data_IF_017256659548
#
_entry.id   IF_017256659548
#
_cell.length_a   1.000
_cell.length_b   1.000
_cell.length_c   1.000
_cell.angle_alpha   90.00
_cell.angle_beta   90.00
_cell.angle_gamma   90.00
#
_symmetry.space_group_name_H-M   'P 1'
#
loop_
_entity.id
_entity.type
_entity.pdbx_description
1 polymer ?
#
# COMPACT_ATOMS: atom_id res chain seq x y z
N UNK A 1 -21.67 15.58 14.34
CA UNK A 1 -21.13 16.12 13.52
C UNK A 1 -19.37 15.26 13.00
N UNK A 2 -18.96 14.57 14.17
CA UNK A 2 -17.50 14.11 13.88
C UNK A 2 -17.18 12.99 12.88
N UNK A 3 -18.14 12.23 12.96
CA UNK A 3 -17.96 10.53 12.05
C UNK A 3 -17.70 11.35 10.60
N UNK A 4 -18.98 12.10 9.80
CA UNK A 4 -18.80 12.22 8.77
C UNK A 4 -17.55 13.16 7.43
N UNK A 5 -17.15 14.23 8.74
CA UNK A 5 -16.17 14.80 8.77
C UNK A 5 -14.91 13.79 8.98
N UNK A 6 -14.83 12.82 9.91
CA UNK A 6 -13.68 11.78 10.04
C UNK A 6 -13.45 10.94 8.29
N UNK A 7 -14.39 10.20 7.90
CA UNK A 7 -14.76 9.86 6.90
C UNK A 7 -14.50 11.21 5.68
N UNK A 8 -14.68 11.90 5.74
CA UNK A 8 -14.39 12.46 4.32
C UNK A 8 -12.99 12.90 4.53
N UNK A 9 -12.15 13.30 5.66
CA UNK A 9 -11.01 13.47 5.79
C UNK A 9 -10.63 12.70 5.96
N UNK A 10 -10.08 11.31 5.52
CA UNK A 10 -10.20 9.63 5.85
C UNK A 10 -9.31 9.47 4.12
N UNK A 11 -10.74 9.71 3.53
CA UNK A 11 -11.07 9.00 1.88
C UNK A 11 -10.23 10.51 1.30
N UNK A 12 -10.07 11.80 1.68
CA UNK A 12 -9.53 12.86 0.52
C UNK A 12 -7.91 12.82 0.89
N UNK A 13 -7.56 12.07 2.36
CA UNK A 13 -6.52 11.96 2.64
C UNK A 13 -5.27 11.03 1.73
N UNK A 14 -6.11 9.88 1.75
CA UNK A 14 -5.77 8.50 1.57
C UNK A 14 -5.43 8.36 0.34
N UNK A 15 -7.16 9.07 -0.64
CA UNK A 15 -6.93 9.89 -2.17
C UNK A 15 -5.36 10.41 -2.34
N UNK A 16 -5.18 11.39 -1.66
CA UNK A 16 -4.58 12.48 -2.16
C UNK A 16 -2.32 11.36 -2.02
N UNK A 17 -2.61 10.89 -1.09
CA UNK A 17 -1.65 9.40 -0.69
C UNK A 17 -1.71 8.62 -1.45
N UNK A 18 -2.39 8.20 -2.37
CA UNK A 18 -2.26 7.16 -3.78
C UNK A 18 -2.39 7.73 -4.97
N UNK A 19 -3.18 9.09 -4.76
CA UNK A 19 -2.71 9.92 -6.17
C UNK A 19 -1.12 10.52 -6.51
N UNK A 20 -0.40 11.04 -5.03
CA UNK A 20 0.48 11.38 -5.00
C UNK A 20 1.78 9.96 -5.66
N UNK A 21 1.81 9.27 -4.68
CA UNK A 21 2.88 7.94 -4.46
C UNK A 21 2.40 6.71 -5.04
N UNK A 22 1.62 6.87 -5.72
CA UNK A 22 0.92 5.53 -6.60
C UNK A 22 0.53 5.73 -7.99
N UNK A 23 0.38 7.54 -8.46
CA UNK A 23 0.15 7.97 -9.76
C UNK A 23 0.85 9.05 -10.11
N UNK A 24 0.85 9.88 -9.50
CA UNK A 24 1.69 11.29 -10.10
C UNK A 24 2.72 10.74 -10.08
N UNK A 25 3.93 10.11 -9.13
CA UNK A 25 5.48 10.30 -9.22
C UNK A 25 5.68 9.06 -10.22
N UNK A 26 5.30 7.99 -9.90
CA UNK A 26 5.19 6.91 -11.28
C UNK A 26 4.99 7.72 -12.65
N UNK A 27 4.21 8.05 -12.53
CA UNK A 27 3.77 8.89 -14.15
C UNK A 27 4.86 9.80 -14.07
N UNK A 28 5.48 11.04 -13.13
CA UNK A 28 6.59 11.89 -13.83
C UNK A 28 7.65 10.78 -14.06
N UNK A 29 7.94 9.44 -13.66
CA UNK A 29 9.17 8.60 -13.71
C UNK A 29 9.23 8.18 -15.11
N UNK A 30 7.95 8.11 -15.55
CA UNK A 30 7.08 7.43 -17.06
C UNK A 30 7.25 8.21 -17.75
N UNK A 31 7.06 9.59 -17.69
CA UNK A 31 6.94 10.76 -18.88
C UNK A 31 8.37 11.45 -18.80
N UNK A 32 9.44 11.31 -18.49
CA UNK A 32 10.61 11.63 -18.21
C UNK A 32 11.30 10.64 -19.30
N UNK A 33 11.35 11.02 -20.41
CA UNK A 33 11.51 10.00 -21.56
C UNK A 33 13.00 9.72 -21.78
N UNK A 34 13.50 8.76 -20.44
CA UNK A 34 14.64 8.58 -20.48
C UNK A 34 14.71 6.79 -21.03
N UNK A 35 14.38 7.06 -21.98
CA UNK A 35 14.83 5.82 -23.02
C UNK A 35 16.68 5.25 -22.39
N UNK A 36 17.14 5.60 -21.75
CA UNK A 36 18.36 5.26 -21.25
C UNK A 36 18.20 4.27 -20.10
N UNK A 37 17.17 4.13 -19.52
CA UNK A 37 17.09 3.22 -18.15
C UNK A 37 15.47 2.29 -18.35
N UNK A 38 14.94 2.00 -19.60
CA UNK A 38 14.40 1.19 -20.33
C UNK A 38 15.19 -0.64 -19.90
N UNK A 39 14.37 -1.55 -19.32
CA UNK A 39 14.80 -2.93 -18.96
C UNK A 39 14.15 -3.29 -20.13
N UNK A 40 14.66 -4.24 -21.06
CA UNK A 40 13.93 -5.02 -21.99
C UNK A 40 13.45 -6.31 -21.31
N UNK A 41 12.24 -6.79 -20.81
CA UNK A 41 11.86 -7.25 -20.36
C UNK A 41 10.62 -8.67 -21.32
N UNK A 42 10.47 -7.80 -22.87
CA UNK A 42 10.14 -8.74 -23.88
C UNK A 42 8.39 -8.62 -23.12
N UNK A 43 7.90 -10.18 -23.63
CA UNK A 43 6.76 -10.54 -23.13
C UNK A 43 6.52 -10.46 -21.50
N UNK A 44 7.93 -10.68 -20.83
CA UNK A 44 7.45 -10.93 -19.53
C UNK A 44 6.91 -9.80 -18.87
N UNK A 45 7.08 -8.39 -18.93
CA UNK A 45 6.67 -7.22 -18.60
C UNK A 45 4.92 -7.60 -18.87
N UNK A 46 3.83 -8.52 -18.82
CA UNK A 46 3.19 -8.85 -18.83
C UNK A 46 2.59 -9.13 -17.46
N UNK A 47 3.45 -10.01 -17.08
CA UNK A 47 3.73 -10.34 -15.21
C UNK A 47 3.39 -9.02 -14.34
N UNK A 48 3.97 -7.40 -14.98
CA UNK A 48 3.49 -6.34 -14.64
C UNK A 48 1.76 -6.20 -13.74
N UNK A 49 1.10 -6.68 -14.50
CA UNK A 49 -0.36 -6.59 -14.57
C UNK A 49 -1.09 -7.37 -13.09
N UNK A 50 -0.16 -7.78 -12.41
CA UNK A 50 -0.63 -8.39 -10.95
C UNK A 50 -0.64 -6.74 -10.11
N UNK A 51 -0.38 -5.61 -10.92
CA UNK A 51 0.14 -4.41 -9.94
C UNK A 51 -1.84 -4.15 -10.09
N UNK A 52 -2.92 -4.99 -10.60
CA UNK A 52 -4.29 -4.71 -10.54
C UNK A 52 -4.87 -5.59 -9.05
N UNK A 53 -4.05 -6.72 -8.81
CA UNK A 53 -4.35 -7.23 -7.58
C UNK A 53 -3.48 -6.53 -6.52
N UNK A 54 -2.75 -5.90 -6.39
CA UNK A 54 -2.35 -4.71 -5.24
C UNK A 54 -3.36 -3.37 -5.55
N UNK A 55 -3.81 -3.04 -6.38
CA UNK A 55 -5.02 -1.97 -6.43
C UNK A 55 -6.39 -2.67 -5.71
N UNK A 56 -6.92 -3.74 -6.49
CA UNK A 56 -8.06 -4.67 -5.60
C UNK A 56 -7.61 -4.26 -3.94
N UNK A 57 -6.33 -5.40 -3.24
CA UNK A 57 -6.22 -5.48 -2.12
C UNK A 57 -6.30 -3.86 -1.22
N UNK A 58 -5.85 -3.02 -1.96
CA UNK A 58 -5.95 -1.14 -1.50
C UNK A 58 -7.22 -0.86 -1.31
N UNK A 59 -7.87 -1.15 -2.59
CA UNK A 59 -9.49 -0.91 -2.63
C UNK A 59 -10.26 -1.36 -1.74
N UNK A 60 -10.23 -2.08 -0.88
CA UNK A 60 -10.98 -3.43 0.47
C UNK A 60 -10.14 -2.97 1.25
N UNK A 61 -8.54 -2.70 1.26
CA UNK A 61 -8.80 -2.32 2.66
C UNK A 61 -9.07 -0.48 3.11
N UNK A 62 -8.98 0.07 2.09
CA UNK A 62 -9.82 1.69 1.80
C UNK A 62 -11.61 1.45 2.22
N UNK A 63 -11.90 -0.05 1.42
CA UNK A 63 -13.75 0.21 1.89
C UNK A 63 -13.65 -0.29 3.22
N UNK A 64 -12.92 -0.88 3.83
CA UNK A 64 -12.92 -1.59 5.46
C UNK A 64 -12.49 -0.48 6.36
N UNK A 65 -11.77 0.51 5.91
CA UNK A 65 -11.58 1.54 6.86
C UNK A 65 -12.62 2.52 6.70
N UNK A 66 -13.23 2.67 5.27
CA UNK A 66 -14.36 4.35 5.42
C UNK A 66 -16.10 3.02 6.16
N UNK A 67 -16.19 2.32 5.85
CA UNK A 67 -17.21 1.59 6.51
C UNK A 67 -17.54 0.80 7.79
N UNK A 68 -16.30 0.32 7.83
CA UNK A 68 -16.17 -0.65 9.04
C UNK A 68 -15.49 0.36 9.80
N UNK A 69 -14.16 1.17 9.84
CA UNK A 69 -13.48 1.56 10.90
C UNK A 69 -14.31 3.09 11.28
N UNK A 70 -15.19 3.34 10.46
CA UNK A 70 -15.85 4.62 11.18
C UNK A 70 -15.23 6.07 10.77
N UNK A 71 -14.23 5.88 9.11
CA UNK A 71 -13.07 6.86 9.15
C UNK A 71 -12.46 7.51 9.99
N UNK A 72 -11.79 6.36 11.21
CA UNK A 72 -10.66 6.88 11.75
C UNK A 72 -9.50 6.80 10.89
N UNK A 73 -8.65 8.11 10.42
CA UNK A 73 -7.10 7.88 10.25
C UNK A 73 -6.01 7.01 10.60
N UNK A 74 -6.15 6.54 11.89
CA UNK A 74 -5.29 5.79 12.84
C UNK A 74 -5.24 4.53 12.09
N UNK A 75 -4.33 3.76 11.44
CA UNK A 75 -3.95 2.66 10.98
C UNK A 75 -3.91 1.40 11.86
N UNK A 76 -3.85 1.64 12.82
CA UNK A 76 -4.00 0.85 14.14
C UNK A 76 -5.19 0.43 14.86
N UNK A 77 -6.19 1.58 14.81
CA UNK A 77 -7.73 1.24 15.37
C UNK A 77 -8.51 0.16 14.60
N UNK A 78 -8.48 0.17 13.50
CA UNK A 78 -9.11 -1.10 12.67
C UNK A 78 -8.87 -1.93 12.37
N UNK A 79 -7.37 -2.25 12.64
CA UNK A 79 -7.04 -3.59 12.69
C UNK A 79 -7.50 -4.79 13.28
N UNK A 80 -7.69 -4.32 15.24
CA UNK A 80 -8.05 -5.61 15.84
C UNK A 80 -9.19 -6.31 16.10
N UNK A 81 -10.03 -5.21 15.38
CA UNK A 81 -11.51 -5.58 15.36
C UNK A 81 -11.98 -6.38 13.74
N UNK A 82 -11.45 -6.02 12.80
CA UNK A 82 -11.26 -6.86 11.46
C UNK A 82 -9.91 -7.87 11.28
N UNK A 83 -9.70 -8.44 12.07
CA UNK A 83 -8.74 -9.62 12.49
C UNK A 83 -8.98 -11.04 11.81
N UNK A 84 -10.27 -11.00 11.97
CA UNK A 84 -11.25 -12.36 11.96
C UNK A 84 -11.95 -12.48 10.59
N UNK A 85 -11.57 -11.50 9.85
CA UNK A 85 -12.48 -11.99 8.03
C UNK A 85 -11.68 -10.91 7.06
N UNK A 86 -11.86 -11.51 6.25
CA UNK A 86 -11.05 -11.52 4.54
C UNK A 86 -9.86 -11.51 4.43
N UNK A 87 -8.96 -10.13 3.60
CA UNK A 87 -7.57 -10.29 3.52
C UNK A 87 -6.69 -10.37 5.09
N UNK A 88 -7.44 -10.12 5.54
CA UNK A 88 -6.39 -9.17 7.19
C UNK A 88 -6.08 -10.86 7.92
N UNK A 89 -7.00 -11.85 7.60
CA UNK A 89 -6.37 -13.31 7.96
C UNK A 89 -4.99 -13.85 7.69
N UNK A 90 -4.49 -13.40 6.51
CA UNK A 90 -3.47 -13.67 5.92
C UNK A 90 -2.24 -12.77 6.44
N UNK A 91 -2.82 -11.53 6.41
CA UNK A 91 -1.56 -10.49 7.00
C UNK A 91 -1.92 -9.01 7.56
N UNK A 92 -1.42 -8.85 8.59
CA UNK A 92 -1.86 -7.79 9.56
C UNK A 92 -1.86 -6.17 8.79
N UNK A 93 -1.09 -6.54 7.97
CA UNK A 93 -0.70 -4.84 7.14
C UNK A 93 -0.79 -5.21 5.50
N UNK A 94 -2.20 -5.39 4.64
CA UNK A 94 -2.17 -5.56 3.60
C UNK A 94 -2.05 -4.44 2.72
N UNK A 95 -2.15 -3.15 3.59
CA UNK A 95 -2.16 -1.89 2.43
C UNK A 95 -0.45 -1.67 2.53
N UNK A 96 0.37 -2.36 3.00
CA UNK A 96 1.87 -2.36 2.68
C UNK A 96 2.16 -2.64 1.40
N UNK A 97 1.32 -4.42 1.75
CA UNK A 97 1.48 -5.62 0.18
C UNK A 97 0.92 -5.13 -1.16
N UNK A 98 0.01 -4.47 -0.63
CA UNK A 98 -0.90 -4.02 -2.06
C UNK A 98 -0.03 -3.03 -2.64
N UNK A 99 0.38 -2.05 -1.99
CA UNK A 99 1.25 -0.88 -2.43
C UNK A 99 2.23 -1.17 -3.05
N UNK A 100 3.26 -2.27 -2.37
CA UNK A 100 4.64 -2.71 -3.07
C UNK A 100 4.08 -3.85 -4.23
N UNK A 101 2.98 -4.15 -4.59
CA UNK A 101 2.37 -4.90 -5.81
C UNK A 101 2.23 -3.41 -6.74
N UNK A 102 1.92 -3.09 -6.14
CA UNK A 102 1.29 -2.38 -7.30
C UNK A 102 2.05 -1.36 -8.10
N UNK A 103 3.30 -0.99 -7.42
CA UNK A 103 4.87 -0.48 -7.59
C UNK A 103 5.83 -1.15 -8.26
N UNK A 104 5.52 -2.27 -7.78
CA UNK A 104 6.70 -3.63 -8.40
C UNK A 104 5.98 -3.65 -9.75
N UNK A 105 4.71 -3.73 -10.08
CA UNK A 105 3.76 -4.63 -11.41
C UNK A 105 3.38 -3.44 -12.11
N UNK A 106 3.66 -1.95 -11.92
CA UNK A 106 4.06 -0.79 -12.46
C UNK A 106 5.37 -0.76 -13.31
N UNK A 107 6.33 -1.34 -12.52
CA UNK A 107 7.88 -1.17 -12.73
C UNK A 107 8.13 -2.09 -13.65
N UNK A 108 7.30 -3.14 -13.47
CA UNK A 108 7.49 -5.05 -14.18
C UNK A 108 7.07 -4.40 -15.91
N UNK A 109 6.11 -4.02 -15.31
CA UNK A 109 4.72 -3.44 -16.82
C UNK A 109 5.53 -2.10 -17.93
N UNK A 110 5.93 -1.56 -17.35
CA UNK A 110 6.37 -0.31 -17.59
C UNK A 110 7.65 -0.44 -17.94
N UNK A 111 8.34 -1.66 -17.92
CA UNK A 111 9.99 -1.49 -17.90
C UNK A 111 10.78 -0.66 -17.47
N UNK A 112 10.63 -0.13 -16.52
CA UNK A 112 11.27 0.99 -16.04
C UNK A 112 12.19 0.62 -14.91
N UNK A 113 13.27 0.50 -14.95
CA UNK A 113 14.14 0.90 -13.82
C UNK A 113 14.62 1.85 -12.74
N UNK A 114 14.05 3.06 -13.35
CA UNK A 114 14.00 4.23 -12.01
C UNK A 114 12.62 3.62 -11.66
N UNK A 115 11.33 3.13 -11.53
CA UNK A 115 10.44 3.02 -10.93
C UNK A 115 10.58 1.29 -10.20
N UNK A 116 11.22 0.58 -10.64
CA UNK A 116 12.04 -0.19 -10.32
C UNK A 116 12.64 -0.26 -8.78
N UNK A 117 13.88 0.79 -9.13
CA UNK A 117 14.45 1.60 -7.81
C UNK A 117 13.35 1.94 -6.42
N UNK A 118 12.81 2.74 -7.24
CA UNK A 118 11.14 3.78 -6.69
C UNK A 118 10.69 2.81 -5.82
N UNK A 119 10.19 1.56 -6.45
CA UNK A 119 9.48 0.84 -5.52
C UNK A 119 10.32 -0.24 -4.71
N UNK A 120 10.97 -0.62 -4.84
CA UNK A 120 12.28 -1.33 -3.83
C UNK A 120 12.37 -0.21 -2.71
N UNK A 121 12.52 1.00 -2.93
CA UNK A 121 12.73 1.65 -1.73
C UNK A 121 11.75 2.18 -0.82
N UNK A 122 10.69 1.81 -1.30
CA UNK A 122 8.75 2.11 -0.86
C UNK A 122 8.87 0.85 0.07
N UNK A 123 9.38 -0.51 -0.66
CA UNK A 123 9.19 -1.99 0.04
C UNK A 123 10.10 -1.77 0.81
N UNK A 124 11.37 -1.17 0.99
CA UNK A 124 12.35 -1.35 2.09
C UNK A 124 11.98 -0.21 3.27
N UNK A 125 11.11 0.89 2.67
CA UNK A 125 10.27 1.51 4.24
C UNK A 125 9.20 1.39 4.71
N UNK A 126 8.50 0.24 4.29
CA UNK A 126 7.31 -0.20 4.47
C UNK A 126 8.02 -1.61 5.55
N UNK A 127 9.02 -2.38 5.33
CA UNK A 127 9.81 -3.62 6.20
C UNK A 127 10.55 -2.50 7.40
N UNK A 128 10.46 -1.44 7.41
CA UNK A 128 11.11 -0.89 8.41
C UNK A 128 9.87 0.14 9.26
N UNK A 129 9.05 0.10 8.74
CA UNK A 129 7.59 0.67 9.56
C UNK A 129 7.17 -0.74 10.32
N UNK A 130 7.15 -1.38 9.46
CA UNK A 130 6.32 -2.79 10.22
C UNK A 130 7.29 -3.11 11.42
N UNK A 131 8.73 -3.58 11.24
CA UNK A 131 9.24 -4.13 12.27
C UNK A 131 9.93 -3.06 13.17
N UNK A 132 10.43 -2.27 12.62
CA UNK A 132 10.55 -0.94 13.79
C UNK A 132 9.28 0.07 14.53
N UNK A 133 8.44 -0.02 14.20
CA UNK A 133 7.17 1.13 14.43
C UNK A 133 6.06 0.13 15.06
N UNK A 134 5.42 -0.68 14.30
CA UNK A 134 4.04 -1.68 14.46
C UNK A 134 4.21 -2.52 15.05
N UNK A 135 5.08 -3.58 14.90
CA UNK A 135 5.16 -4.72 15.69
C UNK A 135 5.67 -3.96 17.04
N UNK A 136 6.58 -3.21 17.51
CA UNK A 136 7.09 -2.69 18.94
C UNK A 136 5.90 -1.85 19.58
N UNK A 137 5.17 -1.40 19.15
CA UNK A 137 3.76 -0.91 19.62
C UNK A 137 2.60 -1.69 19.58
N UNK A 138 2.19 -2.70 18.89
CA UNK A 138 1.64 -3.52 19.24
C UNK A 138 1.96 -4.50 20.24
N UNK A 139 3.40 -5.03 20.20
CA UNK A 139 3.95 -5.67 21.76
C UNK A 139 3.65 -5.11 22.96
N UNK A 140 3.36 -3.51 22.85
CA UNK A 140 3.36 -3.46 23.94
C UNK A 140 1.82 -2.63 24.41
N UNK A 141 1.39 -3.00 23.52
CA UNK A 141 -0.61 -2.24 23.73
C UNK A 141 -1.25 -3.58 24.07
N UNK A 142 -0.82 -4.99 23.36
CA UNK A 142 -1.43 -6.08 23.19
C UNK A 142 -0.46 -7.26 23.80
N UNK A 143 0.56 -7.19 24.40
CA UNK A 143 1.66 -8.34 24.92
C UNK A 143 1.91 -9.12 23.64
N UNK A 144 2.86 -10.35 23.97
CA UNK A 144 3.25 -11.24 23.01
C UNK A 144 2.13 -12.42 23.04
N UNK A 145 0.52 -11.97 22.95
CA UNK A 145 -0.13 -12.66 22.63
C UNK A 145 -0.83 -12.67 21.21
N UNK A 146 -0.25 -11.50 20.57
CA UNK A 146 -0.98 -11.12 19.59
C UNK A 146 0.45 -11.07 18.43
N UNK A 147 1.31 -11.87 18.96
CA UNK A 147 2.56 -12.23 17.32
C UNK A 147 2.37 -13.29 16.95
N UNK A 148 1.74 -13.66 15.79
CA UNK A 148 1.92 -14.78 15.19
C UNK A 148 3.05 -15.07 13.57
#
# INVERSE_FOLDING_TARGET
>A
MDALRNIIWTIIAMSLVYGIFVVLIPFEILSQNMRVFALDFGSFRYCGLVFIIGAVINLKYYWDLVFTGKGSPDPLIPTTALVSRGIYQYTRNPVYIGFSIILLGEAVFFTSFLLLIYSILWLLVFIFIVVFIEEPSLKRRYGQSVIR
#
